data_IF_678940299779
#
_entry.id   IF_678940299779
#
_cell.length_a   1.000
_cell.length_b   1.000
_cell.length_c   1.000
_cell.angle_alpha   90.00
_cell.angle_beta   90.00
_cell.angle_gamma   90.00
#
_symmetry.space_group_name_H-M   'P 1'
#
loop_
_entity.id
_entity.type
_entity.pdbx_description
1 polymer ?
#
# COMPACT_ATOMS: atom_id res chain seq x y z
N UNK A 1 16.47 -31.45 -28.82
CA UNK A 1 15.86 -32.06 -29.28
C UNK A 1 14.92 -33.04 -28.30
N UNK A 2 14.51 -31.99 -27.04
CA UNK A 2 13.70 -32.74 -26.31
C UNK A 2 12.32 -31.96 -25.75
N UNK A 3 12.50 -30.77 -26.47
CA UNK A 3 10.93 -29.86 -26.26
C UNK A 3 9.49 -30.29 -26.86
N UNK A 4 9.71 -31.22 -27.84
CA UNK A 4 8.78 -31.63 -28.97
C UNK A 4 7.85 -32.87 -28.27
N UNK A 5 8.42 -33.44 -27.21
CA UNK A 5 7.65 -34.69 -26.72
C UNK A 5 6.64 -34.46 -25.46
N UNK A 6 7.00 -33.19 -24.83
CA UNK A 6 6.06 -32.95 -23.44
C UNK A 6 5.14 -32.11 -24.19
N UNK A 7 4.67 -31.34 -24.89
CA UNK A 7 3.44 -30.85 -26.14
C UNK A 7 2.29 -31.89 -26.43
N UNK A 8 2.46 -33.19 -26.58
CA UNK A 8 1.62 -34.19 -26.97
C UNK A 8 1.23 -34.34 -25.83
N UNK A 9 1.59 -34.95 -24.71
CA UNK A 9 0.98 -35.45 -23.45
C UNK A 9 0.26 -34.80 -22.91
N UNK A 10 0.74 -33.48 -22.50
CA UNK A 10 -0.96 -32.33 -22.34
C UNK A 10 -1.76 -32.07 -23.56
N UNK A 11 -1.98 -32.49 -24.77
CA UNK A 11 -3.15 -32.01 -25.05
C UNK A 11 -3.91 -33.26 -25.36
N UNK A 12 -3.64 -34.47 -25.42
CA UNK A 12 -4.22 -35.45 -25.08
C UNK A 12 -5.01 -35.79 -23.96
N UNK A 13 -4.86 -35.07 -22.61
CA UNK A 13 -5.58 -35.21 -21.25
C UNK A 13 -6.84 -34.39 -21.36
N UNK A 14 -7.31 -33.39 -22.12
CA UNK A 14 -8.25 -32.49 -22.48
C UNK A 14 -9.13 -33.09 -22.97
N UNK A 15 -9.27 -34.24 -23.81
CA UNK A 15 -10.43 -34.31 -25.01
C UNK A 15 -10.99 -35.66 -24.26
N UNK A 16 -11.43 -36.36 -23.05
CA UNK A 16 -11.89 -37.60 -23.02
C UNK A 16 -12.12 -38.00 -21.95
N UNK A 17 -13.29 -37.33 -21.16
CA UNK A 17 -14.77 -37.94 -20.62
C UNK A 17 -15.77 -37.06 -21.08
N UNK A 18 -16.27 -37.50 -21.74
CA UNK A 18 -18.24 -37.38 -22.05
C UNK A 18 -18.75 -38.20 -20.63
N UNK A 19 -19.79 -37.27 -19.93
CA UNK A 19 -21.37 -37.40 -19.45
C UNK A 19 -21.28 -38.52 -18.69
N UNK A 20 -21.35 -37.90 -17.28
CA UNK A 20 -22.46 -38.77 -16.80
C UNK A 20 -23.30 -38.12 -16.11
N UNK A 21 -24.48 -37.64 -16.61
CA UNK A 21 -25.58 -37.13 -15.70
C UNK A 21 -26.22 -38.33 -14.72
N UNK A 22 -25.54 -37.54 -13.33
CA UNK A 22 -26.81 -38.73 -12.34
C UNK A 22 -27.23 -37.35 -11.59
N UNK A 23 -28.01 -37.02 -12.25
CA UNK A 23 -29.40 -36.46 -11.09
C UNK A 23 -29.82 -37.42 -10.08
N UNK A 24 -29.45 -37.12 -8.48
CA UNK A 24 -29.88 -37.69 -7.14
C UNK A 24 -30.12 -36.33 -5.99
N UNK A 25 -31.37 -36.49 -5.82
CA UNK A 25 -32.04 -35.19 -5.26
C UNK A 25 -31.32 -35.55 -3.42
N UNK A 26 -31.07 -34.82 -2.64
CA UNK A 26 -31.34 -34.89 -1.24
C UNK A 26 -30.79 -33.59 -0.44
N UNK A 27 -31.17 -33.32 0.92
CA UNK A 27 -31.73 -32.28 1.73
C UNK A 27 -31.01 -31.85 2.20
N UNK A 28 -31.68 -30.54 2.41
CA UNK A 28 -31.19 -29.79 3.62
C UNK A 28 -31.62 -30.02 4.77
N UNK A 29 -30.26 -29.95 5.95
CA UNK A 29 -31.13 -29.95 7.23
C UNK A 29 -31.31 -28.82 8.00
N UNK A 30 -32.45 -28.64 8.22
CA UNK A 30 -33.03 -27.50 9.18
C UNK A 30 -32.73 -28.39 10.68
N UNK A 31 -32.50 -27.15 11.71
CA UNK A 31 -32.39 -27.47 13.00
C UNK A 31 -30.79 -27.64 13.53
N UNK A 32 -30.73 -26.80 14.58
CA UNK A 32 -30.82 -27.11 16.05
C UNK A 32 -30.74 -26.16 16.81
N UNK A 33 -31.66 -25.44 17.36
CA UNK A 33 -31.23 -24.47 18.59
C UNK A 33 -30.19 -24.74 19.86
N UNK A 34 -29.60 -24.23 20.06
CA UNK A 34 -28.82 -24.64 21.65
C UNK A 34 -28.88 -23.65 22.45
N UNK A 35 -29.72 -23.48 23.46
CA UNK A 35 -29.48 -22.51 24.68
C UNK A 35 -29.01 -22.71 25.75
N UNK A 36 -27.39 -22.14 25.57
CA UNK A 36 -27.04 -22.29 26.61
C UNK A 36 -26.67 -20.71 27.47
N UNK A 37 -27.50 -20.95 28.45
CA UNK A 37 -27.54 -19.67 29.52
C UNK A 37 -26.52 -20.15 30.63
N UNK A 38 -25.86 -19.07 31.24
CA UNK A 38 -24.75 -18.85 32.33
C UNK A 38 -23.63 -18.36 31.38
N UNK A 39 -23.03 -17.23 31.93
CA UNK A 39 -23.24 -16.94 33.64
C UNK A 39 -22.25 -15.25 33.87
N UNK A 40 -22.94 -14.64 34.04
CA UNK A 40 -22.53 -13.15 35.35
C UNK A 40 -20.88 -13.17 35.29
N UNK A 41 -20.78 -12.30 34.51
CA UNK A 41 -19.15 -11.21 34.89
C UNK A 41 -20.00 -9.81 34.53
N UNK A 42 -20.80 -9.20 35.55
CA UNK A 42 -21.11 -7.66 35.47
C UNK A 42 -19.57 -7.44 35.72
N UNK A 43 -18.54 -6.90 34.91
CA UNK A 43 -17.46 -5.79 34.69
C UNK A 43 -18.15 -4.49 35.44
N UNK A 44 -18.61 -4.30 36.81
CA UNK A 44 -18.34 -3.22 37.83
C UNK A 44 -16.90 -2.78 37.33
N UNK A 45 -16.56 -2.13 36.22
CA UNK A 45 -14.70 -1.38 36.42
C UNK A 45 -15.94 0.45 37.11
N UNK A 46 -15.13 0.48 37.97
CA UNK A 46 -15.22 1.02 38.81
C UNK A 46 -14.39 2.35 37.91
N UNK A 47 -15.05 3.47 37.29
CA UNK A 47 -14.78 4.76 36.88
C UNK A 47 -14.76 5.50 38.40
N UNK A 48 -13.74 5.75 38.86
CA UNK A 48 -12.92 6.66 40.12
C UNK A 48 -12.57 8.25 39.10
N UNK A 49 -13.77 8.55 39.26
CA UNK A 49 -13.87 9.75 38.12
C UNK A 49 -13.17 10.51 39.00
N UNK A 50 -11.56 11.33 38.00
CA UNK A 50 -11.14 12.34 39.13
C UNK A 50 -11.98 13.63 39.52
N UNK A 51 -12.38 14.45 40.70
CA UNK A 51 -13.33 15.47 40.25
C UNK A 51 -12.85 16.39 39.62
N UNK A 52 -13.34 16.70 38.77
CA UNK A 52 -13.43 18.64 38.48
C UNK A 52 -13.02 19.61 39.31
N UNK A 53 -11.73 19.81 39.47
CA UNK A 53 -11.59 21.26 40.38
C UNK A 53 -11.92 22.33 39.25
N UNK A 54 -13.11 22.40 39.54
CA UNK A 54 -13.30 24.28 38.73
C UNK A 54 -11.88 24.87 39.29
N UNK A 55 -10.89 25.57 39.09
CA UNK A 55 -10.22 26.78 39.24
C UNK A 55 -10.04 27.84 38.17
N UNK A 56 -10.90 29.17 38.59
CA UNK A 56 -11.17 29.70 37.83
C UNK A 56 -9.82 31.18 37.12
N UNK A 57 -8.79 30.44 36.28
CA UNK A 57 -7.29 30.95 35.86
C UNK A 57 -8.06 32.39 35.27
N UNK A 58 -8.20 33.50 35.97
CA UNK A 58 -7.99 34.91 35.71
C UNK A 58 -7.26 35.11 34.94
N UNK A 59 -7.53 35.60 33.67
CA UNK A 59 -7.20 36.08 32.31
C UNK A 59 -5.70 37.29 33.25
N UNK A 60 -4.42 36.88 32.60
CA UNK A 60 -3.68 38.23 32.30
C UNK A 60 -3.77 38.54 31.23
N UNK A 61 -4.52 40.16 31.51
CA UNK A 61 -4.59 41.63 30.51
C UNK A 61 -3.27 41.54 30.01
N UNK A 62 -3.12 41.28 28.91
CA UNK A 62 -1.62 41.41 27.82
C UNK A 62 -1.19 43.06 28.01
N UNK A 63 -0.86 43.64 28.82
CA UNK A 63 -0.40 44.82 29.06
C UNK A 63 0.23 44.97 27.40
N UNK A 64 -0.13 46.02 26.83
CA UNK A 64 0.39 46.80 25.65
C UNK A 64 1.56 47.67 25.96
N UNK A 65 2.66 47.16 25.63
CA UNK A 65 3.78 48.51 26.10
C UNK A 65 5.20 48.00 25.57
N UNK A 66 5.99 48.24 24.91
CA UNK A 66 6.45 49.35 23.89
C UNK A 66 6.84 48.23 22.81
N UNK A 67 6.82 49.49 21.69
CA UNK A 67 8.14 49.21 20.94
C UNK A 67 9.24 50.00 20.27
N UNK A 68 10.25 49.20 20.79
CA UNK A 68 11.43 49.83 20.22
C UNK A 68 11.64 49.70 18.65
N UNK A 69 11.81 50.85 17.85
CA UNK A 69 12.03 50.55 16.28
C UNK A 69 13.00 50.66 16.15
N UNK A 70 13.83 49.39 16.26
CA UNK A 70 15.47 48.98 16.03
C UNK A 70 15.68 48.96 14.51
N UNK A 71 16.06 49.76 14.09
CA UNK A 71 16.27 49.52 12.19
C UNK A 71 17.47 48.98 12.95
N UNK A 72 17.01 47.60 11.94
CA UNK A 72 18.19 46.55 11.96
C UNK A 72 18.50 46.29 10.04
N UNK A 73 18.91 46.94 9.20
CA UNK A 73 19.40 46.79 8.57
C UNK A 73 19.01 45.12 7.11
N UNK A 74 18.88 45.08 6.29
CA UNK A 74 18.05 43.78 5.51
C UNK A 74 19.98 42.93 4.76
N UNK A 75 20.11 42.52 6.31
CA UNK A 75 21.24 41.29 5.61
C UNK A 75 20.45 40.00 5.01
N UNK A 76 20.67 40.16 3.90
CA UNK A 76 20.15 38.54 3.44
C UNK A 76 20.85 37.18 3.57
N UNK A 77 20.05 36.76 4.08
CA UNK A 77 20.90 35.27 3.95
C UNK A 77 20.70 34.42 2.46
N UNK A 78 22.18 34.82 2.10
CA UNK A 78 22.85 33.36 1.08
C UNK A 78 22.37 32.38 1.62
N UNK A 79 20.84 31.96 1.57
CA UNK A 79 21.28 30.82 1.56
C UNK A 79 22.38 29.64 0.25
N UNK A 80 23.01 28.76 1.20
CA UNK A 80 23.50 27.78 0.02
C UNK A 80 22.34 27.06 -0.90
N UNK A 81 21.67 27.32 -2.04
CA UNK A 81 21.34 26.56 -2.75
C UNK A 81 21.77 25.09 -2.62
N UNK A 82 21.64 23.85 -2.09
CA UNK A 82 21.66 22.42 -2.28
C UNK A 82 21.30 22.63 -3.78
N UNK A 83 22.56 23.06 -4.47
CA UNK A 83 22.46 22.64 -6.18
C UNK A 83 22.36 20.86 -6.15
N UNK A 84 21.22 20.37 -7.07
CA UNK A 84 20.99 18.81 -6.86
C UNK A 84 22.09 18.66 -8.17
N UNK A 85 23.49 18.76 -8.09
CA UNK A 85 24.18 18.05 -9.17
C UNK A 85 24.85 17.01 -8.44
N UNK A 86 24.71 16.28 -9.22
CA UNK A 86 25.39 14.76 -9.28
C UNK A 86 24.11 13.93 -8.32
N UNK A 87 23.29 13.48 -10.12
CA UNK A 87 23.10 11.67 -10.41
C UNK A 87 22.15 12.07 -11.32
N UNK A 88 22.76 12.89 -12.67
CA UNK A 88 21.65 12.87 -14.15
C UNK A 88 22.03 11.54 -15.31
N UNK A 89 23.10 10.79 -14.60
CA UNK A 89 24.06 10.13 -15.67
C UNK A 89 23.33 8.64 -15.38
N UNK A 90 23.05 8.00 -13.91
CA UNK A 90 22.79 6.86 -13.68
C UNK A 90 21.14 5.98 -14.07
N UNK A 91 20.84 7.46 -14.25
CA UNK A 91 18.71 7.04 -14.46
C UNK A 91 18.43 6.52 -15.85
N UNK A 92 19.29 6.63 -16.80
CA UNK A 92 19.22 6.22 -18.07
C UNK A 92 19.15 4.46 -18.61
N UNK A 93 19.75 3.56 -17.73
CA UNK A 93 20.32 2.61 -18.09
C UNK A 93 19.32 1.10 -16.40
N UNK A 94 18.85 2.28 -15.40
CA UNK A 94 18.21 1.23 -14.53
C UNK A 94 16.65 0.80 -15.05
N UNK A 95 16.40 1.04 -16.31
CA UNK A 95 14.63 0.89 -16.54
C UNK A 95 14.27 -0.85 -16.56
N UNK A 96 15.33 -1.63 -16.53
CA UNK A 96 14.83 -2.98 -17.14
C UNK A 96 15.28 -4.07 -15.75
N UNK A 97 16.19 -3.65 -14.89
CA UNK A 97 16.25 -4.72 -13.73
C UNK A 97 16.02 -3.96 -12.39
N UNK A 98 15.37 -4.62 -11.98
CA UNK A 98 14.90 -4.50 -10.45
C UNK A 98 15.74 -3.79 -9.71
N UNK A 99 15.53 -3.51 -8.75
CA UNK A 99 16.84 -2.68 -7.72
C UNK A 99 16.77 -4.15 -6.98
N UNK A 100 18.36 -4.20 -6.22
CA UNK A 100 18.55 -5.48 -5.27
C UNK A 100 17.46 -5.17 -3.65
N UNK A 101 16.83 -5.69 -3.53
CA UNK A 101 15.81 -6.37 -2.61
C UNK A 101 14.17 -5.55 -2.98
N UNK A 102 13.92 -4.87 -3.96
CA UNK A 102 12.51 -5.28 -4.79
C UNK A 102 12.43 -6.47 -5.38
N UNK A 103 12.79 -7.35 -5.14
CA UNK A 103 12.12 -8.67 -5.61
C UNK A 103 10.71 -9.18 -4.93
N UNK A 104 10.28 -8.88 -3.78
CA UNK A 104 9.47 -9.39 -3.56
C UNK A 104 8.04 -8.32 -3.97
N UNK A 105 8.32 -7.23 -3.83
CA UNK A 105 7.36 -5.74 -4.32
C UNK A 105 7.07 -5.91 -5.49
N UNK A 106 8.11 -6.27 -5.97
CA UNK A 106 8.00 -6.24 -7.99
C UNK A 106 6.98 -8.06 -8.06
N UNK A 107 7.36 -9.02 -7.52
CA UNK A 107 6.34 -10.13 -7.70
C UNK A 107 4.90 -9.93 -6.91
N UNK A 108 4.87 -9.32 -5.90
CA UNK A 108 3.35 -8.49 -5.27
C UNK A 108 2.96 -7.33 -6.71
N UNK A 109 3.33 -6.61 -7.37
CA UNK A 109 3.08 -5.89 -8.47
C UNK A 109 2.55 -6.45 -9.77
N UNK A 110 3.45 -7.46 -9.86
CA UNK A 110 3.32 -8.32 -11.16
C UNK A 110 2.24 -9.22 -10.73
N UNK A 111 1.91 -10.04 -10.05
CA UNK A 111 0.57 -10.82 -9.54
C UNK A 111 -0.54 -10.07 -9.40
N UNK A 112 -0.34 -8.89 -8.57
CA UNK A 112 -1.90 -7.56 -8.25
C UNK A 112 -2.04 -7.75 -10.10
N UNK A 113 -1.14 -7.01 -10.65
CA UNK A 113 -1.26 -6.72 -12.59
C UNK A 113 -1.83 -7.73 -13.28
N UNK A 114 -1.59 -8.69 -13.39
CA UNK A 114 -2.18 -10.11 -13.60
C UNK A 114 -3.01 -10.36 -12.96
N UNK A 115 -3.32 -10.41 -12.14
CA UNK A 115 -5.03 -10.50 -11.33
C UNK A 115 -5.52 -9.76 -11.98
N UNK A 116 -5.18 -8.63 -12.19
CA UNK A 116 -6.61 -7.01 -12.53
C UNK A 116 -6.72 -7.21 -14.07
N UNK A 117 -5.78 -7.46 -14.96
CA UNK A 117 -5.67 -7.74 -16.67
C UNK A 117 -6.13 -9.27 -16.86
N UNK A 118 -6.31 -10.00 -15.88
CA UNK A 118 -6.56 -11.39 -16.80
C UNK A 118 -5.21 -12.15 -17.86
N UNK A 119 -4.28 -11.60 -17.51
CA UNK A 119 -3.15 -11.86 -18.28
C UNK A 119 -1.84 -12.79 -17.45
N UNK A 120 -1.24 -13.63 -18.42
CA UNK A 120 0.27 -14.27 -17.71
C UNK A 120 0.86 -13.37 -17.43
N UNK A 121 1.51 -13.72 -16.19
CA UNK A 121 2.80 -12.85 -15.72
C UNK A 121 3.65 -12.62 -16.62
N UNK A 122 4.14 -13.51 -17.67
CA UNK A 122 4.88 -13.26 -18.52
C UNK A 122 4.79 -12.51 -19.44
N UNK A 123 3.48 -11.43 -19.74
CA UNK A 123 3.31 -11.03 -20.82
C UNK A 123 3.08 -9.80 -20.04
N UNK A 124 3.50 -9.38 -18.76
CA UNK A 124 4.06 -8.08 -18.26
C UNK A 124 5.71 -7.89 -17.76
N UNK A 125 6.20 -6.91 -18.16
CA UNK A 125 6.98 -6.15 -18.65
C UNK A 125 7.21 -5.13 -17.18
N UNK A 126 8.85 -5.52 -16.54
CA UNK A 126 9.12 -4.13 -16.26
C UNK A 126 9.73 -3.41 -17.07
N UNK A 127 9.35 -2.24 -16.55
CA UNK A 127 9.76 -0.70 -17.33
C UNK A 127 11.06 0.36 -16.06
N UNK A 128 10.66 0.01 -14.78
CA UNK A 128 11.41 1.05 -14.17
C UNK A 128 11.01 0.20 -12.75
N UNK A 129 12.35 0.30 -11.95
CA UNK A 129 11.87 0.35 -10.54
C UNK A 129 12.38 1.74 -9.39
N UNK A 130 12.18 2.34 -8.94
CA UNK A 130 12.79 3.45 -8.01
C UNK A 130 12.68 3.08 -6.39
N UNK A 131 14.19 3.07 -5.60
CA UNK A 131 13.47 3.27 -4.77
C UNK A 131 12.90 4.52 -3.68
N UNK A 132 11.58 4.73 -3.26
CA UNK A 132 10.93 6.10 -2.67
C UNK A 132 10.45 5.86 -1.28
N UNK A 133 10.70 7.27 -0.61
CA UNK A 133 10.20 7.25 0.72
C UNK A 133 8.64 7.76 0.57
N UNK A 134 7.63 7.01 0.93
CA UNK A 134 6.24 7.71 1.14
C UNK A 134 5.51 8.47 2.43
N UNK A 135 5.33 9.41 2.54
CA UNK A 135 5.48 10.71 3.62
C UNK A 135 4.27 10.17 4.41
N UNK A 136 3.34 9.05 4.23
CA UNK A 136 2.15 8.32 5.17
C UNK A 136 2.65 7.03 5.01
N UNK A 137 1.18 6.18 5.18
CA UNK A 137 0.97 4.53 5.30
C UNK A 137 0.26 4.72 3.91
N UNK A 138 -0.57 5.77 3.08
CA UNK A 138 -1.06 4.91 2.05
C UNK A 138 -0.55 5.06 1.08
N UNK A 139 1.03 4.88 1.29
CA UNK A 139 2.10 5.04 0.14
C UNK A 139 1.79 5.77 -1.12
N UNK A 140 1.21 6.92 -0.68
CA UNK A 140 1.18 8.20 -1.82
C UNK A 140 -0.26 8.19 -2.54
N UNK A 141 -1.50 7.22 -2.12
CA UNK A 141 -2.48 6.79 -2.97
C UNK A 141 -3.12 6.34 -1.99
N UNK A 142 -3.87 7.69 -1.28
CA UNK A 142 -4.94 7.63 -0.30
C UNK A 142 -6.28 7.31 -1.19
N UNK A 143 -7.01 6.14 -0.13
CA UNK A 143 -8.21 5.93 -0.60
C UNK A 143 -9.33 6.88 0.19
N UNK A 144 -10.64 7.23 -0.27
CA UNK A 144 -11.50 8.38 0.04
C UNK A 144 -12.30 7.76 1.28
N UNK A 145 -12.08 8.59 2.63
CA UNK A 145 -12.69 7.55 3.25
C UNK A 145 -12.24 7.46 4.53
N UNK A 146 -10.53 7.16 4.11
CA UNK A 146 -9.86 6.64 4.91
C UNK A 146 -9.02 7.49 5.65
N UNK A 147 -8.37 7.56 6.75
CA UNK A 147 -7.51 7.86 7.46
C UNK A 147 -6.03 7.48 7.57
N UNK A 148 -4.93 8.08 7.03
CA UNK A 148 -3.52 7.41 7.32
C UNK A 148 -2.67 7.58 8.14
N UNK A 149 -1.51 7.06 8.60
CA UNK A 149 -0.50 7.38 9.55
C UNK A 149 0.39 8.10 8.70
N UNK A 150 0.43 9.36 9.65
CA UNK A 150 1.42 10.02 9.08
C UNK A 150 3.01 9.95 9.45
N UNK A 151 3.44 8.50 8.58
CA UNK A 151 4.72 7.81 8.76
C UNK A 151 5.43 7.58 7.59
N UNK A 152 6.96 8.52 7.73
CA UNK A 152 7.77 7.85 6.65
C UNK A 152 7.55 6.31 6.49
N UNK A 153 7.18 5.74 5.19
CA UNK A 153 7.11 4.47 4.66
C UNK A 153 8.06 4.17 3.62
N UNK A 154 9.68 3.49 3.90
CA UNK A 154 10.51 2.87 2.76
C UNK A 154 9.54 1.95 1.84
N UNK A 155 9.74 2.08 0.25
CA UNK A 155 9.69 1.28 -0.71
C UNK A 155 9.69 1.41 -1.93
N UNK A 156 8.97 0.99 -2.81
CA UNK A 156 9.33 1.31 -4.53
C UNK A 156 8.44 1.91 -5.06
N UNK A 157 8.75 2.67 -6.11
CA UNK A 157 7.52 3.01 -7.18
C UNK A 157 8.41 2.11 -8.18
N UNK A 158 7.15 1.14 -8.65
CA UNK A 158 7.84 -0.05 -9.96
C UNK A 158 6.60 0.48 -10.80
N UNK A 159 6.88 0.34 -12.21
CA UNK A 159 6.20 0.72 -13.39
C UNK A 159 6.69 -0.58 -14.74
N UNK A 160 5.08 -0.67 -14.33
CA UNK A 160 4.88 -2.25 -15.13
C UNK A 160 4.57 -1.78 -16.47
N UNK A 161 4.22 -2.58 -17.54
CA UNK A 161 4.01 -2.47 -18.85
C UNK A 161 3.44 -3.87 -19.30
N UNK A 162 1.84 -3.92 -19.40
CA UNK A 162 0.97 -4.69 -20.41
C UNK A 162 0.47 -4.42 -21.40
N UNK A 163 0.49 -4.71 -22.68
CA UNK A 163 -0.04 -4.58 -23.35
C UNK A 163 -0.14 -3.14 -24.10
N UNK A 164 1.18 -2.68 -24.10
CA UNK A 164 2.08 -1.30 -24.29
C UNK A 164 1.33 -0.30 -23.23
N UNK A 165 0.09 -0.41 -22.31
CA UNK A 165 0.04 0.62 -21.20
C UNK A 165 1.10 -0.04 -19.89
N UNK A 166 1.30 1.79 -19.22
CA UNK A 166 1.91 1.17 -18.44
C UNK A 166 1.36 1.20 -17.11
N UNK A 167 1.91 1.26 -15.95
CA UNK A 167 0.77 0.91 -14.56
C UNK A 167 1.99 1.23 -13.87
N UNK A 168 1.74 2.26 -12.71
CA UNK A 168 2.30 2.66 -12.07
C UNK A 168 2.18 1.96 -10.33
N UNK A 169 2.83 1.05 -9.92
CA UNK A 169 2.65 0.40 -8.54
C UNK A 169 3.63 1.33 -7.31
N UNK A 170 2.94 1.53 -6.07
CA UNK A 170 3.40 2.00 -5.15
C UNK A 170 3.83 1.25 -4.40
N UNK A 171 5.08 0.38 -3.46
CA UNK A 171 5.08 -0.45 -2.55
C UNK A 171 5.63 -0.30 -1.88
N UNK A 172 5.73 -0.41 -0.66
CA UNK A 172 6.56 -1.05 0.43
C UNK A 172 7.43 -2.06 0.79
N UNK A 173 8.31 -2.14 1.45
CA UNK A 173 9.75 -3.14 1.26
C UNK A 173 9.17 -4.99 1.64
N UNK A 174 8.15 -4.88 1.69
CA UNK A 174 7.50 -6.38 1.46
C UNK A 174 6.54 -6.63 0.30
N UNK A 175 5.47 -6.95 0.81
CA UNK A 175 4.67 -7.64 -0.47
C UNK A 175 3.71 -6.63 -0.55
N UNK A 176 3.42 -5.68 0.26
CA UNK A 176 2.20 -4.00 0.07
C UNK A 176 2.28 -3.86 -1.84
N UNK A 177 1.64 -4.22 -2.71
CA UNK A 177 1.89 -3.48 -4.11
C UNK A 177 0.41 -2.59 -4.09
N UNK A 178 -0.07 -1.11 -4.65
CA UNK A 178 -1.04 -0.42 -4.98
C UNK A 178 -0.74 -0.24 -6.11
N UNK A 179 -1.84 -0.23 -7.03
CA UNK A 179 -1.95 0.29 -8.20
C UNK A 179 -2.34 1.70 -7.97
N UNK A 180 -1.87 2.38 -8.46
CA UNK A 180 -2.51 4.34 -8.13
C UNK A 180 -2.69 5.24 -9.55
N UNK A 181 -4.21 5.06 -9.35
CA UNK A 181 -4.60 5.64 -10.72
C UNK A 181 -4.86 7.39 -10.20
N UNK A 182 -3.92 7.82 -10.62
CA UNK A 182 -3.45 9.30 -10.94
C UNK A 182 -5.29 10.17 -11.28
#
# INVERSE_FOLDING_TARGET
>A
MVYLKSKIISVMMVCGLVLVVAACSGPAPAGEIDKSVGDSRTQTVSIEQPAATTEPVTAPEPTATDLPTEIIEPVSPISPVPTPEENTVNSLVATMNPIPGSEEALAAAIDDLSQQLNVPPDQISLVSTEAKQWSDSSLGCPQEGFMYAQVITPGYLIVLEADGVEYQYHTNQSDTAILCKE
#
